data_IF_066022864673
#
_entry.id   IF_066022864673
#
_cell.length_a   1.000
_cell.length_b   1.000
_cell.length_c   1.000
_cell.angle_alpha   90.00
_cell.angle_beta   90.00
_cell.angle_gamma   90.00
#
_symmetry.space_group_name_H-M   'P 1'
#
loop_
_entity.id
_entity.type
_entity.pdbx_description
1 polymer ?
#
# COMPACT_ATOMS: atom_id res chain seq x y z
N UNK A 1 13.43 8.17 -8.67
CA UNK A 1 13.89 8.18 -6.86
C UNK A 1 15.27 8.47 -6.84
N UNK A 2 15.95 9.85 -6.75
CA UNK A 2 17.19 10.19 -6.34
C UNK A 2 17.20 10.79 -5.12
N UNK A 3 18.18 10.18 -4.26
CA UNK A 3 18.79 10.57 -3.15
C UNK A 3 17.84 11.18 -1.63
N UNK A 4 16.73 11.66 -1.56
CA UNK A 4 16.09 12.01 -0.74
C UNK A 4 15.36 11.20 0.57
N UNK A 5 16.37 9.61 0.17
CA UNK A 5 15.35 8.51 1.56
C UNK A 5 14.05 8.62 2.03
N UNK A 6 13.27 9.11 1.21
CA UNK A 6 11.76 9.42 1.66
C UNK A 6 11.33 8.10 2.23
N UNK A 7 10.59 8.04 3.24
CA UNK A 7 10.26 6.75 3.76
C UNK A 7 11.49 6.14 4.39
N UNK A 8 12.19 6.35 5.00
CA UNK A 8 13.81 5.59 5.44
C UNK A 8 13.42 5.90 6.97
N UNK A 9 12.42 6.47 7.31
CA UNK A 9 11.55 6.59 8.61
C UNK A 9 10.36 6.92 8.71
N UNK A 10 9.28 6.59 9.25
CA UNK A 10 7.96 6.74 10.00
C UNK A 10 7.35 6.68 11.06
N UNK A 11 6.55 7.86 11.55
CA UNK A 11 5.76 7.80 13.06
C UNK A 11 4.77 8.07 13.14
N UNK A 12 3.57 7.40 13.32
CA UNK A 12 2.10 8.10 13.51
C UNK A 12 2.17 8.09 14.90
N UNK A 13 1.23 9.14 14.98
CA UNK A 13 0.65 10.17 16.16
C UNK A 13 -1.05 10.20 16.05
N UNK A 14 -1.61 9.83 16.66
CA UNK A 14 -3.02 10.44 16.06
C UNK A 14 -3.47 9.88 14.49
N UNK A 15 -3.43 11.24 14.14
CA UNK A 15 -4.05 11.30 12.68
C UNK A 15 -3.33 12.07 12.01
N UNK A 16 -1.63 12.22 12.72
CA UNK A 16 -0.55 12.82 12.01
C UNK A 16 0.39 11.98 11.41
N UNK A 17 1.05 11.35 10.53
CA UNK A 17 1.87 10.64 9.89
C UNK A 17 2.92 11.67 9.50
N UNK A 18 4.45 11.20 10.36
CA UNK A 18 5.47 11.73 10.44
C UNK A 18 6.19 11.06 8.89
N UNK A 19 6.65 11.19 7.75
CA UNK A 19 8.00 10.79 6.88
C UNK A 19 9.04 11.12 6.87
N UNK A 20 9.80 10.55 7.24
CA UNK A 20 11.14 10.94 7.67
C UNK A 20 12.41 10.96 5.81
N UNK A 21 13.34 11.64 5.76
CA UNK A 21 14.66 11.27 4.74
C UNK A 21 15.76 11.78 5.24
N UNK A 22 17.09 11.20 5.30
CA UNK A 22 18.04 11.63 6.01
C UNK A 22 18.72 12.89 4.73
N UNK A 23 18.73 12.38 3.11
CA UNK A 23 19.64 12.95 2.25
C UNK A 23 18.71 14.27 1.56
N UNK A 24 17.83 14.87 2.13
CA UNK A 24 17.42 16.26 1.28
C UNK A 24 18.32 17.51 1.06
N UNK A 25 18.96 17.44 0.09
CA UNK A 25 20.01 18.32 -0.02
C UNK A 25 18.76 19.88 -0.50
N UNK A 26 17.71 20.44 0.40
CA UNK A 26 17.38 21.74 0.38
C UNK A 26 18.34 22.97 0.01
N UNK A 27 19.28 22.78 1.02
CA UNK A 27 19.87 23.66 1.20
C UNK A 27 21.43 23.72 1.89
N UNK A 28 21.55 22.45 2.44
CA UNK A 28 22.56 22.28 2.90
C UNK A 28 22.96 20.26 3.02
N UNK A 29 24.26 19.66 2.68
CA UNK A 29 24.37 18.57 1.97
C UNK A 29 23.73 17.91 3.09
N UNK A 30 23.09 16.78 3.23
CA UNK A 30 22.51 15.61 4.31
C UNK A 30 21.48 16.22 5.02
N UNK A 31 21.15 17.55 5.26
CA UNK A 31 20.04 18.46 6.11
C UNK A 31 18.92 17.26 7.00
N UNK A 32 18.39 16.38 5.97
CA UNK A 32 17.09 16.05 5.98
C UNK A 32 16.28 16.68 5.92
N UNK A 33 14.74 15.72 5.59
CA UNK A 33 13.63 16.54 5.48
C UNK A 33 12.44 15.56 6.30
N UNK A 34 11.81 15.90 6.82
CA UNK A 34 10.39 15.51 7.16
C UNK A 34 9.05 15.73 5.72
N UNK A 35 8.19 14.86 5.90
CA UNK A 35 6.87 15.33 5.60
C UNK A 35 5.91 15.06 6.28
N UNK A 36 5.35 15.83 6.89
CA UNK A 36 4.05 15.48 7.84
C UNK A 36 2.64 15.66 6.99
N UNK A 37 2.26 14.56 7.15
CA UNK A 37 0.68 14.01 6.44
C UNK A 37 -0.25 13.90 7.75
N UNK A 38 -1.81 14.53 7.27
CA UNK A 38 -2.67 14.37 8.10
C UNK A 38 -4.00 13.49 7.62
N UNK A 39 -4.15 12.25 8.66
CA UNK A 39 -5.53 11.73 7.90
C UNK A 39 -6.56 12.84 7.85
N UNK A 40 -7.52 13.04 7.29
CA UNK A 40 -8.46 14.12 6.76
C UNK A 40 -9.67 13.14 7.07
N UNK A 41 -9.80 11.97 7.02
CA UNK A 41 -10.74 11.17 7.37
C UNK A 41 -10.50 9.86 8.49
N UNK A 42 -10.72 10.36 9.36
CA UNK A 42 -10.46 9.50 10.71
C UNK A 42 -11.44 8.28 11.16
N UNK A 43 -12.44 8.51 10.57
CA UNK A 43 -13.83 7.70 10.29
C UNK A 43 -14.17 6.60 8.90
N UNK A 44 -13.42 7.51 8.21
CA UNK A 44 -13.30 6.32 7.40
C UNK A 44 -12.83 4.60 7.50
N UNK A 45 -13.87 4.18 7.36
CA UNK A 45 -14.05 2.54 6.96
C UNK A 45 -12.88 2.23 5.73
N UNK A 46 -11.83 1.63 6.50
CA UNK A 46 -10.65 1.48 5.48
C UNK A 46 -10.40 -0.10 5.94
N UNK A 47 -10.79 -1.07 4.91
CA UNK A 47 -10.88 -2.54 4.95
C UNK A 47 -9.29 -2.94 5.30
N UNK A 48 -9.03 -4.01 6.14
CA UNK A 48 -7.87 -4.41 6.42
C UNK A 48 -7.45 -5.75 5.08
N UNK A 49 -6.69 -5.73 4.42
CA UNK A 49 -6.43 -6.90 3.18
C UNK A 49 -5.18 -7.61 4.20
N UNK A 50 -5.40 -8.62 4.21
CA UNK A 50 -4.76 -9.90 4.91
C UNK A 50 -4.54 -10.54 4.03
N UNK A 51 -3.12 -11.11 4.09
CA UNK A 51 -2.58 -12.17 3.23
C UNK A 51 -2.13 -13.40 3.61
N UNK A 52 -2.42 -14.63 3.59
CA UNK A 52 -1.80 -15.67 3.80
C UNK A 52 -1.57 -17.08 3.14
N UNK A 53 -0.83 -17.66 2.84
CA UNK A 53 -0.21 -19.00 2.66
C UNK A 53 -1.11 -20.22 2.81
N UNK A 54 -1.76 -20.54 1.39
CA UNK A 54 -2.40 -22.23 1.19
C UNK A 54 -2.28 -22.70 0.66
N UNK A 55 -0.54 -23.99 0.80
CA UNK A 55 -0.50 -24.51 -0.14
C UNK A 55 0.51 -23.81 -0.81
N UNK A 56 0.03 -24.00 -2.84
CA UNK A 56 0.54 -22.92 -3.57
C UNK A 56 -0.13 -21.54 -4.17
N UNK A 57 -1.30 -21.13 -3.03
CA UNK A 57 -1.88 -20.32 -3.25
C UNK A 57 -1.31 -19.11 -1.62
N UNK A 58 -1.44 -17.75 -2.36
CA UNK A 58 -1.85 -16.97 -1.44
C UNK A 58 -2.87 -16.65 -1.88
N UNK A 59 -3.66 -16.44 -0.60
CA UNK A 59 -5.27 -16.55 0.30
C UNK A 59 -4.99 -15.00 0.16
N UNK A 60 -5.61 -13.92 -0.27
CA UNK A 60 -6.15 -12.38 -0.11
C UNK A 60 -7.65 -12.73 0.63
N UNK A 61 -7.56 -11.53 1.85
CA UNK A 61 -8.92 -11.77 2.90
C UNK A 61 -9.18 -10.20 3.07
N UNK A 62 -10.52 -9.77 2.94
CA UNK A 62 -10.73 -8.81 3.56
C UNK A 62 -12.40 -8.25 4.06
N UNK A 63 -12.26 -7.35 5.02
CA UNK A 63 -13.94 -7.21 5.15
C UNK A 63 -14.19 -6.49 3.78
N UNK A 64 -15.62 -6.91 2.99
CA UNK A 64 -16.54 -6.75 2.09
C UNK A 64 -16.79 -5.12 2.87
N UNK A 65 -16.53 -3.71 2.05
CA UNK A 65 -16.65 -2.49 2.41
C UNK A 65 -17.09 -1.77 0.93
N UNK A 66 -18.02 -1.20 1.10
CA UNK A 66 -18.36 0.09 -0.08
C UNK A 66 -17.54 0.76 0.00
N UNK A 67 -17.28 0.92 -1.67
CA UNK A 67 -16.54 1.71 -2.38
C UNK A 67 -15.20 1.21 -2.38
N UNK A 68 -14.82 -0.26 -2.05
CA UNK A 68 -13.38 -0.64 -1.95
C UNK A 68 -13.18 -1.79 -3.49
N UNK A 69 -12.22 -1.50 -4.13
CA UNK A 69 -11.79 -2.54 -4.98
C UNK A 69 -10.62 -3.19 -4.57
N UNK A 70 -9.95 -4.70 -5.03
CA UNK A 70 -9.00 -5.59 -5.33
C UNK A 70 -8.22 -4.82 -6.25
N UNK A 71 -7.31 -4.87 -5.97
CA UNK A 71 -6.32 -4.25 -7.08
C UNK A 71 -4.94 -5.12 -7.53
N UNK A 72 -4.43 -5.33 -8.97
CA UNK A 72 -3.31 -6.50 -8.78
C UNK A 72 -2.14 -5.38 -9.52
N UNK A 73 -0.96 -5.40 -9.20
CA UNK A 73 0.63 -5.01 -10.26
C UNK A 73 1.08 -5.93 -10.41
N UNK A 74 1.78 -6.84 -11.54
CA UNK A 74 3.27 -7.36 -11.45
C UNK A 74 4.24 -5.99 -11.32
N UNK A 75 4.35 -4.70 -10.70
CA UNK A 75 5.48 -4.02 -10.10
C UNK A 75 4.80 -2.41 -9.41
N UNK A 76 5.42 -1.72 -8.70
CA UNK A 76 5.16 -1.05 -7.64
C UNK A 76 4.22 0.74 -8.78
N UNK A 77 4.75 0.39 -10.01
CA UNK A 77 4.42 1.75 -10.81
C UNK A 77 2.90 2.20 -10.25
N UNK A 78 2.73 3.44 -10.42
CA UNK A 78 1.68 3.94 -10.14
C UNK A 78 0.14 3.76 -11.54
N UNK A 79 0.73 3.44 -12.25
CA UNK A 79 -0.26 3.17 -13.46
C UNK A 79 -0.16 1.79 -14.11
N UNK A 80 0.27 0.71 -13.18
CA UNK A 80 0.89 -0.85 -13.86
C UNK A 80 -0.83 -0.86 -12.97
N UNK A 81 -1.34 -0.63 -11.91
CA UNK A 81 -2.82 -1.60 -11.02
C UNK A 81 -3.62 -1.78 -11.74
N UNK A 82 -4.36 -2.76 -12.29
CA UNK A 82 -5.62 -3.09 -12.66
C UNK A 82 -6.34 -3.41 -11.45
N UNK A 83 -7.33 -3.70 -11.76
CA UNK A 83 -8.54 -3.95 -11.01
C UNK A 83 -8.85 -5.77 -11.19
N UNK A 84 -8.88 -6.09 -10.27
CA UNK A 84 -9.30 -7.81 -10.13
C UNK A 84 -10.87 -8.15 -9.97
N UNK A 85 -11.08 -9.18 -10.68
CA UNK A 85 -12.48 -9.38 -11.33
C UNK A 85 -12.89 -10.66 -10.04
N UNK A 86 -13.27 -10.15 -8.51
CA UNK A 86 -13.79 -10.82 -7.69
C UNK A 86 -15.35 -11.05 -7.58
N UNK A 87 -15.76 -12.31 -7.85
CA UNK A 87 -16.95 -12.82 -7.49
C UNK A 87 -17.92 -12.93 -6.07
N UNK A 88 -16.97 -12.92 -4.80
CA UNK A 88 -17.56 -12.70 -3.88
C UNK A 88 -16.44 -11.78 -3.14
N UNK A 89 -17.12 -10.77 -2.46
CA UNK A 89 -16.00 -9.70 -1.72
C UNK A 89 -15.76 -9.89 -1.05
N UNK A 90 -14.13 -9.99 -0.24
CA UNK A 90 -13.45 -10.12 0.80
C UNK A 90 -12.75 -11.93 0.82
N UNK A 91 -12.81 -12.16 -0.37
CA UNK A 91 -11.90 -13.08 -0.98
C UNK A 91 -11.34 -13.12 -2.17
N UNK A 92 -9.71 -13.22 -2.16
CA UNK A 92 -8.93 -13.61 -3.56
C UNK A 92 -8.20 -14.53 -3.30
N UNK A 93 -8.05 -15.88 -4.28
CA UNK A 93 -7.06 -16.79 -4.35
C UNK A 93 -5.65 -16.70 -5.46
N UNK A 94 -4.97 -16.22 -5.77
CA UNK A 94 -3.76 -16.43 -6.59
C UNK A 94 -2.61 -17.47 -6.17
N UNK A 95 -2.32 -17.83 -7.96
CA UNK A 95 -1.57 -19.32 -7.71
C UNK A 95 -0.26 -18.59 -7.65
N UNK A 96 0.96 -18.90 -6.64
CA UNK A 96 2.14 -18.32 -6.34
C UNK A 96 3.03 -19.40 -7.55
N UNK A 97 2.98 -20.77 -7.78
CA UNK A 97 3.53 -21.41 -8.93
C UNK A 97 3.54 -21.32 -10.00
N UNK A 98 2.69 -20.53 -10.29
CA UNK A 98 2.14 -20.18 -12.04
C UNK A 98 2.50 -18.73 -12.39
N UNK A 99 2.55 -17.91 -11.32
CA UNK A 99 2.49 -16.14 -11.60
C UNK A 99 3.60 -15.63 -11.51
N UNK A 100 4.04 -14.71 -12.20
CA UNK A 100 5.06 -13.52 -11.53
C UNK A 100 4.61 -13.23 -10.64
N UNK A 101 5.84 -12.66 -9.59
CA UNK A 101 5.69 -12.32 -8.47
C UNK A 101 4.26 -10.32 -8.24
N UNK A 102 3.77 -10.84 -7.68
CA UNK A 102 2.22 -9.46 -8.06
C UNK A 102 2.12 -8.44 -6.84
N UNK A 103 1.82 -7.78 -6.43
CA UNK A 103 1.53 -6.86 -5.88
C UNK A 103 -0.16 -6.83 -5.51
N UNK A 104 -0.86 -6.34 -4.43
CA UNK A 104 -2.11 -6.53 -4.23
C UNK A 104 -2.36 -5.25 -3.21
N UNK A 105 -3.74 -4.56 -3.83
CA UNK A 105 -3.71 -3.25 -2.76
C UNK A 105 -5.24 -2.96 -3.11
N UNK A 106 -5.94 -2.88 -1.61
CA UNK A 106 -7.58 -2.05 -2.00
C UNK A 106 -7.09 -0.85 -1.92
N UNK A 107 -8.23 -0.24 -2.89
CA UNK A 107 -8.10 1.06 -3.66
C UNK A 107 -9.76 1.29 -3.76
N UNK A 108 -9.90 2.58 -3.28
CA UNK A 108 -11.24 3.14 -3.78
C UNK A 108 -11.16 3.74 -5.38
N UNK A 109 -11.79 3.58 -5.88
CA UNK A 109 -11.37 3.45 -7.69
C UNK A 109 -11.43 4.79 -7.93
#
# INVERSE_FOLDING_TARGET
ESDNAYGVSVALSGDTLLVGGYGADSNWINAGMAWVYRISNTDAVVPMLSISRGGDNAILSWQATTGWSLYRSPTMNPGSWLPVNVTTDGTHTYQISSGPRMFFRLQKP
#
